data_IF_972223866851
#
_entry.id   IF_972223866851
#
_cell.length_a   1.000
_cell.length_b   1.000
_cell.length_c   1.000
_cell.angle_alpha   90.00
_cell.angle_beta   90.00
_cell.angle_gamma   90.00
#
_symmetry.space_group_name_H-M   'P 1'
#
loop_
_entity.id
_entity.type
_entity.pdbx_description
1 polymer ?
#
# COMPACT_ATOMS: atom_id res chain seq x y z
N UNK A 1 -25.61 73.45 18.25
CA UNK A 1 -24.99 72.37 18.18
C UNK A 1 -23.98 72.41 17.08
N UNK A 2 -22.74 72.32 17.32
CA UNK A 2 -21.81 72.70 16.01
C UNK A 2 -21.22 71.48 15.45
N UNK A 3 -21.83 70.83 14.67
CA UNK A 3 -21.37 69.61 13.30
C UNK A 3 -20.10 70.27 13.17
N UNK A 4 -18.65 69.60 13.66
CA UNK A 4 -17.61 69.18 13.21
C UNK A 4 -17.91 68.14 12.36
N UNK A 5 -17.04 68.94 10.72
CA UNK A 5 -16.86 68.14 9.55
C UNK A 5 -15.33 67.78 9.58
N UNK A 6 -15.28 66.30 9.70
CA UNK A 6 -13.96 65.74 9.17
C UNK A 6 -12.95 66.53 8.43
N UNK A 7 -12.10 66.72 8.48
CA UNK A 7 -11.13 67.04 7.59
C UNK A 7 -10.76 66.31 6.50
N UNK A 8 -10.12 66.82 5.59
CA UNK A 8 -9.49 65.78 4.10
C UNK A 8 -8.34 65.25 4.74
N UNK A 9 -7.56 65.20 5.27
CA UNK A 9 -6.70 64.70 6.40
C UNK A 9 -7.05 63.45 6.85
N UNK A 10 -7.78 63.48 7.98
CA UNK A 10 -8.55 62.79 8.94
C UNK A 10 -9.09 61.70 8.00
N UNK A 11 -9.73 61.73 6.78
CA UNK A 11 -10.23 60.81 5.82
C UNK A 11 -9.32 60.07 4.58
N UNK A 12 -8.26 60.59 4.95
CA UNK A 12 -7.40 60.03 4.48
C UNK A 12 -6.36 59.26 5.07
N UNK A 13 -6.14 59.73 6.33
CA UNK A 13 -5.36 58.52 7.22
C UNK A 13 -6.53 57.66 7.50
N UNK A 14 -7.42 57.91 7.76
CA UNK A 14 -8.58 56.63 8.21
C UNK A 14 -8.18 55.72 7.23
N UNK A 15 -8.67 55.95 5.93
CA UNK A 15 -8.58 55.65 4.57
C UNK A 15 -7.60 54.42 4.56
N UNK A 16 -6.20 55.37 5.01
CA UNK A 16 -4.74 54.48 4.84
C UNK A 16 -4.37 53.27 5.97
N UNK A 17 -5.20 53.62 7.01
CA UNK A 17 -5.31 52.65 8.40
C UNK A 17 -5.97 51.25 8.10
N UNK A 18 -6.93 52.01 7.87
CA UNK A 18 -8.36 50.64 7.08
C UNK A 18 -7.77 50.13 6.08
N UNK A 19 -6.71 50.12 5.53
CA UNK A 19 -6.15 49.41 4.04
C UNK A 19 -4.91 48.58 4.40
N UNK A 20 -4.07 49.17 5.45
CA UNK A 20 -2.96 48.72 6.18
C UNK A 20 -3.74 47.35 7.14
N UNK A 21 -4.65 47.81 7.93
CA UNK A 21 -5.12 46.44 8.77
C UNK A 21 -5.92 45.76 7.84
N UNK A 22 -6.72 46.57 6.58
CA UNK A 22 -7.54 45.01 5.42
C UNK A 22 -6.54 44.00 5.33
N UNK A 23 -5.59 44.78 4.60
CA UNK A 23 -4.14 44.28 4.12
C UNK A 23 -3.74 42.94 5.21
N UNK A 24 -3.57 43.19 6.44
CA UNK A 24 -2.80 42.68 7.26
C UNK A 24 -3.86 41.51 8.20
N UNK A 25 -4.94 41.65 7.93
CA UNK A 25 -6.31 40.40 8.05
C UNK A 25 -6.56 39.93 7.34
N UNK A 26 -5.91 40.12 5.53
CA UNK A 26 -6.18 39.35 5.00
C UNK A 26 -4.54 38.40 4.21
N UNK A 27 -3.37 39.04 5.03
CA UNK A 27 -1.83 37.81 5.11
C UNK A 27 -2.56 36.79 6.27
N UNK A 28 -2.96 37.42 7.39
CA UNK A 28 -3.15 36.61 8.58
C UNK A 28 -4.00 35.16 8.03
N UNK A 29 -5.12 35.84 7.70
CA UNK A 29 -6.83 34.89 7.10
C UNK A 29 -5.98 33.86 5.81
N UNK A 30 -5.07 34.41 4.83
CA UNK A 30 -4.52 33.27 4.08
C UNK A 30 -3.56 32.34 4.71
N UNK A 31 -2.80 32.37 5.30
CA UNK A 31 -2.02 32.16 6.03
C UNK A 31 -2.75 31.19 7.06
N UNK A 32 -3.40 31.12 7.75
CA UNK A 32 -4.31 30.58 8.87
C UNK A 32 -4.80 29.39 8.07
N UNK A 33 -5.82 29.94 6.86
CA UNK A 33 -6.60 28.78 5.97
C UNK A 33 -5.20 27.97 5.29
N UNK A 34 -4.34 28.40 4.65
CA UNK A 34 -3.23 27.46 4.45
C UNK A 34 -2.74 26.07 5.29
N UNK A 35 -2.56 26.98 6.52
CA UNK A 35 -2.00 26.10 7.77
C UNK A 35 -3.42 24.87 8.11
N UNK A 36 -4.38 25.29 7.83
CA UNK A 36 -5.69 24.97 7.74
C UNK A 36 -5.78 23.60 7.25
N UNK A 37 -5.63 23.82 6.28
CA UNK A 37 -5.66 23.08 4.79
C UNK A 37 -4.56 22.27 4.67
N UNK A 38 -3.57 22.36 5.25
CA UNK A 38 -2.13 21.63 5.47
C UNK A 38 -2.51 20.18 6.55
N UNK A 39 -2.91 21.04 7.55
CA UNK A 39 -3.18 19.84 8.83
C UNK A 39 -4.60 19.14 8.73
N UNK A 40 -5.79 19.37 8.04
CA UNK A 40 -6.81 18.39 7.25
C UNK A 40 -5.80 17.22 6.49
N UNK A 41 -5.57 17.97 5.61
CA UNK A 41 -4.99 16.77 4.48
C UNK A 41 -3.57 15.84 5.03
N UNK A 42 -2.87 16.55 6.33
CA UNK A 42 -2.24 15.44 6.85
C UNK A 42 -3.18 14.13 8.11
N UNK A 43 -3.84 15.26 8.34
CA UNK A 43 -4.86 13.91 9.29
C UNK A 43 -5.85 12.63 8.16
N UNK A 44 -6.18 13.67 7.28
CA UNK A 44 -6.59 12.39 6.07
C UNK A 44 -6.05 11.68 5.98
N UNK A 45 -4.38 12.03 5.35
CA UNK A 45 -3.28 10.85 5.00
C UNK A 45 -2.76 10.02 6.53
N UNK A 46 -2.63 10.18 7.30
CA UNK A 46 -2.67 9.38 8.84
C UNK A 46 -3.75 8.52 9.22
N UNK A 47 -5.00 8.80 8.82
CA UNK A 47 -6.12 8.33 8.91
C UNK A 47 -5.99 7.09 8.31
N UNK A 48 -5.86 7.39 6.75
CA UNK A 48 -5.71 6.45 5.64
C UNK A 48 -4.97 5.76 5.74
N UNK A 49 -3.86 5.88 6.16
CA UNK A 49 -2.67 5.07 6.78
C UNK A 49 -2.80 4.37 7.98
N UNK A 50 -3.47 4.62 8.83
CA UNK A 50 -3.49 3.76 9.85
C UNK A 50 -4.70 2.79 9.36
N UNK A 51 -6.08 3.10 8.65
CA UNK A 51 -6.60 2.02 8.31
C UNK A 51 -6.10 1.17 7.49
N UNK A 52 -5.06 1.27 6.79
CA UNK A 52 -4.34 0.52 5.68
C UNK A 52 -3.65 -0.23 6.72
N UNK A 53 -2.82 0.11 7.13
CA UNK A 53 -1.75 -0.83 8.26
C UNK A 53 -2.47 -1.45 9.68
N UNK A 54 -4.03 -1.08 9.86
CA UNK A 54 -4.15 -2.12 10.76
C UNK A 54 -5.32 -3.22 10.25
N UNK A 55 -6.06 -2.66 8.84
CA UNK A 55 -6.63 -3.84 7.77
C UNK A 55 -5.62 -4.92 7.40
N UNK A 56 -4.71 -4.45 6.96
CA UNK A 56 -3.44 -5.47 6.56
C UNK A 56 -2.62 -5.96 7.79
N UNK A 57 -2.68 -5.44 9.04
CA UNK A 57 -2.09 -6.21 10.01
C UNK A 57 -2.79 -7.43 10.69
N UNK A 58 -4.02 -7.20 10.28
CA UNK A 58 -5.19 -8.13 11.15
C UNK A 58 -5.26 -9.34 9.77
N UNK A 59 -5.27 -9.06 8.61
CA UNK A 59 -5.24 -10.23 7.32
C UNK A 59 -3.61 -11.05 7.87
N UNK A 60 -2.81 -10.24 7.97
CA UNK A 60 -1.61 -11.07 8.65
C UNK A 60 -1.81 -11.76 9.80
N UNK A 61 -1.83 -11.02 10.51
CA UNK A 61 -2.49 -11.92 12.18
C UNK A 61 -2.65 -13.31 12.24
N UNK A 62 -4.30 -13.14 11.03
CA UNK A 62 -5.12 -14.28 10.98
C UNK A 62 -4.22 -15.09 9.40
N UNK A 63 -3.03 -14.37 9.02
CA UNK A 63 -3.34 -15.55 7.90
C UNK A 63 -2.71 -17.52 8.57
N UNK A 64 -3.06 -18.00 7.85
CA UNK A 64 -3.20 -19.50 8.10
C UNK A 64 -2.49 -20.21 7.31
N UNK A 65 -1.58 -20.90 7.91
CA UNK A 65 -0.86 -22.16 7.04
C UNK A 65 -1.55 -22.91 7.13
N UNK A 66 -0.72 -24.23 6.39
CA UNK A 66 -1.73 -25.46 5.95
C UNK A 66 -1.82 -26.08 7.88
N UNK A 67 -2.29 -26.95 8.08
CA UNK A 67 -2.62 -28.14 8.82
C UNK A 67 -1.92 -29.43 8.55
N UNK A 68 -1.80 -29.83 9.46
CA UNK A 68 -0.54 -31.45 9.44
C UNK A 68 -1.71 -32.53 9.41
N UNK A 69 -3.19 -32.53 8.04
CA UNK A 69 -3.90 -33.25 8.30
C UNK A 69 -2.85 -34.81 7.11
N UNK A 70 -3.36 -35.96 7.50
CA UNK A 70 -2.85 -37.21 6.73
C UNK A 70 -3.88 -38.14 5.57
N UNK A 71 -5.27 -36.66 5.49
CA UNK A 71 -6.10 -37.45 4.96
C UNK A 71 -6.52 -36.17 3.59
N UNK A 72 -6.69 -37.18 2.83
CA UNK A 72 -7.04 -36.39 1.33
C UNK A 72 -8.06 -35.91 0.87
N UNK A 73 -8.87 -35.28 2.16
CA UNK A 73 -10.02 -34.59 1.82
C UNK A 73 -9.70 -32.89 1.68
N UNK A 74 -10.42 -32.61 0.33
CA UNK A 74 -10.48 -31.48 -0.41
C UNK A 74 -9.30 -30.67 0.00
N UNK A 75 -8.08 -30.74 -0.22
CA UNK A 75 -7.02 -29.85 0.72
C UNK A 75 -7.52 -28.31 -0.11
N UNK A 76 -7.49 -27.18 1.10
CA UNK A 76 -8.17 -26.02 1.17
C UNK A 76 -6.25 -25.58 0.94
N UNK A 77 -5.89 -24.84 -0.79
CA UNK A 77 -5.23 -24.42 -0.87
C UNK A 77 -4.90 -23.14 0.59
N UNK A 78 -4.25 -23.43 1.55
CA UNK A 78 -3.48 -22.26 2.45
C UNK A 78 -2.65 -21.80 1.66
N UNK A 79 -2.02 -19.99 1.08
CA UNK A 79 -0.96 -19.73 0.48
C UNK A 79 -0.68 -18.49 1.33
N UNK A 80 0.46 -18.02 1.45
CA UNK A 80 1.19 -16.84 1.25
C UNK A 80 2.07 -16.36 0.62
N UNK A 81 1.71 -15.86 -0.51
CA UNK A 81 2.10 -15.34 -1.64
C UNK A 81 2.71 -13.66 -2.20
N UNK A 82 4.35 -13.41 -1.95
CA UNK A 82 4.16 -12.16 -2.50
C UNK A 82 5.38 -11.99 -3.39
N UNK A 83 5.04 -10.97 -4.35
CA UNK A 83 5.76 -10.81 -5.33
C UNK A 83 5.73 -9.30 -5.82
N UNK A 84 6.31 -9.23 -7.33
CA UNK A 84 6.09 -7.98 -7.95
C UNK A 84 5.54 -8.14 -8.98
N UNK A 85 4.78 -7.04 -9.86
CA UNK A 85 4.56 -7.13 -11.27
C UNK A 85 5.45 -6.37 -11.96
N UNK A 86 5.50 -6.09 -13.43
CA UNK A 86 6.32 -5.97 -14.61
C UNK A 86 6.40 -4.83 -13.97
N UNK A 87 6.46 -3.62 -13.33
CA UNK A 87 6.61 -2.21 -13.15
C UNK A 87 7.59 -2.46 -11.53
N UNK A 88 7.23 -3.66 -11.20
CA UNK A 88 8.14 -3.63 -9.95
C UNK A 88 7.44 -3.42 -8.66
N UNK A 89 6.07 -3.29 -8.74
CA UNK A 89 5.50 -3.53 -7.39
C UNK A 89 4.73 -4.17 -6.75
N UNK A 90 4.72 -3.74 -5.28
CA UNK A 90 4.54 -5.38 -4.68
C UNK A 90 2.59 -5.93 -4.67
N UNK A 91 2.67 -7.19 -4.59
CA UNK A 91 1.36 -7.58 -5.02
C UNK A 91 1.49 -8.59 -3.99
N UNK A 92 0.14 -9.02 -3.06
CA UNK A 92 0.05 -9.68 -1.71
C UNK A 92 -0.80 -10.22 -2.23
N UNK A 93 -0.75 -11.45 -2.20
CA UNK A 93 -2.00 -13.06 -1.76
C UNK A 93 -1.54 -13.55 -0.63
N UNK A 94 -2.94 -13.64 0.39
CA UNK A 94 -2.82 -14.57 1.54
C UNK A 94 -3.83 -15.42 1.74
N UNK A 95 -4.00 -16.81 2.12
CA UNK A 95 -5.36 -17.43 3.07
C UNK A 95 -5.65 -16.93 4.72
N UNK A 96 -6.27 -16.32 5.07
CA UNK A 96 -6.74 -15.98 6.71
C UNK A 96 -8.02 -16.55 6.92
N UNK A 97 -7.92 -16.87 8.00
CA UNK A 97 -8.75 -17.38 8.90
C UNK A 97 -10.02 -16.09 8.84
N UNK A 98 -11.67 -16.34 9.09
CA UNK A 98 -12.60 -15.43 9.25
C UNK A 98 -12.21 -15.54 10.60
N UNK A 99 -12.23 -13.97 10.93
CA UNK A 99 -12.22 -13.78 12.89
C UNK A 99 -13.92 -13.46 13.07
N UNK A 100 -14.27 -14.02 14.06
CA UNK A 100 -15.99 -13.87 14.28
C UNK A 100 -16.99 -14.38 12.78
N UNK A 101 -16.75 -14.90 12.21
CA UNK A 101 -17.58 -15.50 11.20
C UNK A 101 -19.20 -15.29 11.81
N UNK A 102 -19.25 -16.14 13.04
CA UNK A 102 -20.95 -16.01 13.40
C UNK A 102 -21.51 -15.24 13.68
N UNK A 103 -20.80 -14.18 14.13
CA UNK A 103 -20.89 -12.67 14.52
C UNK A 103 -21.23 -11.88 13.39
N UNK A 104 -20.67 -11.66 12.10
CA UNK A 104 -20.29 -11.32 11.30
C UNK A 104 -22.23 -10.79 10.33
N UNK A 105 -22.58 -10.09 10.08
CA UNK A 105 -23.85 -10.04 9.43
C UNK A 105 -24.31 -10.18 8.33
N UNK A 106 -23.22 -10.48 7.44
CA UNK A 106 -23.33 -11.42 6.18
C UNK A 106 -22.76 -13.09 6.30
N UNK A 107 -21.72 -12.78 6.90
CA UNK A 107 -20.75 -14.54 6.66
C UNK A 107 -21.56 -15.20 7.82
N UNK A 108 -22.12 -14.43 9.25
CA UNK A 108 -23.59 -15.30 9.82
C UNK A 108 -24.29 -16.30 9.34
N UNK A 109 -24.86 -15.79 8.20
CA UNK A 109 -25.52 -16.54 7.03
C UNK A 109 -25.38 -17.51 6.14
N UNK A 110 -23.75 -17.68 5.58
CA UNK A 110 -23.40 -18.05 4.86
C UNK A 110 -23.53 -19.87 5.01
N UNK A 111 -23.84 -20.75 4.14
CA UNK A 111 -23.66 -22.21 4.54
C UNK A 111 -25.03 -22.65 5.10
N UNK A 112 -25.98 -21.91 4.94
CA UNK A 112 -27.67 -22.29 5.13
C UNK A 112 -28.58 -22.94 4.42
N UNK A 113 -28.05 -23.13 3.34
CA UNK A 113 -28.56 -23.59 2.41
C UNK A 113 -28.17 -24.74 1.81
N UNK A 114 -28.04 -25.60 1.13
CA UNK A 114 -27.75 -26.95 0.09
C UNK A 114 -27.96 -25.99 -0.87
N UNK A 115 -26.56 -26.46 -1.97
CA UNK A 115 -26.36 -26.16 -3.05
C UNK A 115 -26.51 -24.38 -3.34
N UNK A 116 -26.01 -23.80 -2.77
CA UNK A 116 -25.77 -22.27 -2.59
C UNK A 116 -24.33 -22.16 -4.01
N UNK A 117 -24.28 -20.91 -4.64
CA UNK A 117 -23.60 -20.99 -5.25
C UNK A 117 -22.96 -19.52 -5.31
N UNK A 118 -23.09 -18.17 -4.16
CA UNK A 118 -22.77 -17.10 -4.22
C UNK A 118 -21.39 -17.42 -3.18
N UNK A 119 -20.35 -16.35 -3.59
CA UNK A 119 -19.29 -16.41 -2.60
C UNK A 119 -19.13 -15.05 -2.19
N UNK A 120 -18.65 -15.22 -0.69
CA UNK A 120 -18.53 -13.59 -0.44
C UNK A 120 -17.17 -12.94 -1.02
N UNK A 121 -17.73 -11.77 -1.44
CA UNK A 121 -16.59 -10.85 -2.09
C UNK A 121 -16.73 -9.61 -2.14
N UNK A 122 -17.26 -8.80 -1.14
CA UNK A 122 -17.57 -7.74 -0.70
C UNK A 122 -19.14 -7.29 -2.05
N UNK A 123 -19.46 -8.27 -2.86
CA UNK A 123 -20.32 -7.73 -3.92
C UNK A 123 -21.85 -8.26 -3.63
N UNK A 124 -22.67 -7.64 -3.52
CA UNK A 124 -24.21 -8.05 -3.29
C UNK A 124 -24.09 -8.91 -2.20
N UNK A 125 -23.16 -9.36 -1.22
CA UNK A 125 -23.00 -10.04 -0.45
C UNK A 125 -24.48 -10.04 0.77
N UNK A 126 -24.83 -9.15 0.96
CA UNK A 126 -26.18 -8.38 1.89
C UNK A 126 -27.27 -9.42 1.38
N UNK A 127 -27.07 -9.07 -0.23
CA UNK A 127 -28.61 -9.54 -0.55
C UNK A 127 -28.43 -11.54 -1.12
N UNK A 128 -27.25 -11.99 -1.53
CA UNK A 128 -27.09 -13.15 -1.57
C UNK A 128 -27.16 -13.87 -0.56
N UNK A 129 -26.95 -13.20 1.07
CA UNK A 129 -26.83 -13.63 2.35
C UNK A 129 -28.46 -14.06 2.53
N UNK A 130 -29.20 -12.56 2.28
CA UNK A 130 -30.64 -12.47 2.35
C UNK A 130 -31.80 -13.68 1.28
N UNK A 131 -31.18 -14.03 0.86
CA UNK A 131 -31.45 -15.01 -0.57
C UNK A 131 -30.92 -16.81 -0.13
N UNK A 132 -30.37 -16.70 1.18
CA UNK A 132 -29.56 -18.13 1.29
C UNK A 132 -28.38 -18.81 0.10
N UNK A 133 -27.75 -17.88 -0.61
CA UNK A 133 -27.24 -17.84 -2.02
C UNK A 133 -25.38 -18.39 -1.29
N UNK A 134 -25.32 -17.55 0.20
CA UNK A 134 -23.74 -17.21 0.11
C UNK A 134 -23.41 -19.46 0.70
N UNK A 135 -22.27 -19.84 -0.20
CA UNK A 135 -21.66 -20.80 0.06
C UNK A 135 -21.03 -20.82 1.78
N UNK A 136 -20.96 -22.09 2.04
CA UNK A 136 -20.25 -22.10 3.51
C UNK A 136 -18.39 -21.53 3.67
N UNK A 137 -17.98 -20.97 3.76
CA UNK A 137 -17.32 -20.57 4.16
C UNK A 137 -15.63 -21.55 3.97
N UNK A 138 -16.10 -22.10 5.23
CA UNK A 138 -15.06 -23.21 5.83
C UNK A 138 -14.12 -22.39 6.92
N UNK A 139 -14.56 -20.99 7.42
CA UNK A 139 -13.65 -20.24 8.07
C UNK A 139 -12.73 -19.82 7.90
N UNK A 140 -12.36 -19.94 6.50
CA UNK A 140 -11.08 -19.24 5.89
C UNK A 140 -11.72 -18.06 4.50
N UNK A 141 -10.71 -17.39 4.32
CA UNK A 141 -10.87 -16.30 3.25
C UNK A 141 -9.59 -15.84 2.27
N UNK A 142 -9.57 -16.04 1.00
CA UNK A 142 -8.35 -15.19 0.33
C UNK A 142 -8.52 -14.08 0.46
N UNK A 143 -7.31 -12.91 0.70
CA UNK A 143 -6.99 -12.02 0.78
C UNK A 143 -6.29 -11.39 -0.40
N UNK A 144 -6.44 -10.48 -1.26
CA UNK A 144 -5.53 -9.98 -1.99
C UNK A 144 -4.81 -8.52 -1.63
N UNK A 145 -3.62 -7.83 -1.66
CA UNK A 145 -3.06 -6.31 -1.95
C UNK A 145 -2.59 -6.25 -3.10
N UNK A 146 -2.82 -5.10 -3.67
CA UNK A 146 -2.19 -4.85 -5.03
C UNK A 146 -2.14 -3.32 -4.99
N UNK A 147 -1.55 -2.65 -5.65
CA UNK A 147 -0.86 -1.02 -6.10
C UNK A 147 -1.54 -1.03 -7.66
N UNK A 148 -1.98 -0.02 -8.07
CA UNK A 148 -2.18 0.24 -9.09
C UNK A 148 -0.96 1.26 -9.85
N UNK A 149 -1.05 2.11 -10.73
CA UNK A 149 -0.46 2.61 -11.32
C UNK A 149 -0.54 4.15 -10.85
N UNK A 150 -1.93 4.49 -10.70
CA UNK A 150 -2.49 5.91 -10.03
C UNK A 150 -2.59 6.27 -8.44
N UNK A 151 -1.91 5.41 -7.93
CA UNK A 151 -1.49 5.26 -6.23
C UNK A 151 -3.04 4.79 -5.61
N UNK A 152 -3.81 3.66 -6.08
CA UNK A 152 -4.86 2.78 -5.87
C UNK A 152 -4.20 1.53 -5.01
N UNK A 153 -4.45 1.71 -3.68
CA UNK A 153 -4.04 0.10 -3.26
C UNK A 153 -5.64 -0.51 -3.32
N UNK A 154 -5.05 -1.51 -3.57
CA UNK A 154 -6.60 -2.66 -3.25
C UNK A 154 -6.60 -3.35 -2.93
N UNK A 155 -7.89 -4.13 -2.53
CA UNK A 155 -7.81 -5.36 -1.46
C UNK A 155 -9.18 -6.16 -2.06
N UNK A 156 -8.23 -7.66 -2.20
CA UNK A 156 -10.01 -8.53 -2.65
C UNK A 156 -9.97 -9.20 -1.45
N UNK A 157 -10.97 -9.53 -1.69
CA UNK A 157 -11.46 -10.60 -0.35
C UNK A 157 -12.21 -12.18 -0.88
N UNK A 158 -12.35 -12.77 -0.68
CA UNK A 158 -12.82 -13.70 -1.21
C UNK A 158 -13.20 -15.49 -0.34
N UNK A 159 -14.32 -15.85 -0.34
CA UNK A 159 -14.53 -16.97 0.91
C UNK A 159 -15.86 -17.54 0.23
N UNK A 160 -15.68 -18.73 -0.13
CA UNK A 160 -14.69 -20.10 0.41
C UNK A 160 -13.65 -19.67 -0.77
N UNK A 161 -12.35 -20.53 0.17
CA UNK A 161 -11.41 -20.15 -0.81
C UNK A 161 -11.02 -21.27 -1.76
N UNK A 162 -10.40 -21.02 -2.85
CA UNK A 162 -10.22 -22.20 -3.96
C UNK A 162 -11.30 -21.92 -5.32
N UNK A 163 -11.44 -22.51 -6.57
CA UNK A 163 -12.04 -22.44 -7.19
C UNK A 163 -13.62 -22.79 -7.14
N UNK A 164 -14.39 -22.50 -7.68
CA UNK A 164 -14.13 -20.95 -8.86
C UNK A 164 -14.14 -19.85 -8.36
N UNK A 165 -13.10 -19.06 -9.17
CA UNK A 165 -12.93 -17.71 -9.40
C UNK A 165 -11.81 -17.08 -8.19
N UNK A 166 -10.95 -18.18 -7.85
CA UNK A 166 -10.15 -18.23 -6.78
C UNK A 166 -9.02 -16.44 -7.22
N UNK A 167 -8.86 -15.93 -6.21
CA UNK A 167 -7.60 -14.70 -6.13
C UNK A 167 -6.53 -15.69 -6.65
N UNK A 168 -5.94 -16.82 -6.41
CA UNK A 168 -4.92 -17.60 -6.51
C UNK A 168 -4.75 -18.37 -8.16
N UNK A 169 -5.95 -17.63 -9.41
CA UNK A 169 -6.56 -18.33 -10.79
C UNK A 169 -4.73 -18.11 -11.97
N UNK A 170 -4.85 -19.00 -12.55
CA UNK A 170 -4.15 -18.86 -13.51
C UNK A 170 -4.37 -17.50 -14.80
N UNK A 171 -5.66 -16.91 -14.45
CA UNK A 171 -6.59 -15.89 -15.43
C UNK A 171 -5.68 -14.71 -14.54
N UNK A 172 -5.14 -13.69 -15.63
CA UNK A 172 -4.69 -12.61 -15.01
C UNK A 172 -5.20 -12.09 -13.88
N UNK A 173 -4.72 -12.13 -12.55
CA UNK A 173 -5.59 -11.98 -11.40
C UNK A 173 -6.47 -10.53 -11.01
N UNK A 174 -6.21 -9.61 -11.81
CA UNK A 174 -6.32 -8.17 -11.67
C UNK A 174 -7.40 -7.36 -12.37
N UNK A 175 -8.36 -8.04 -12.56
CA UNK A 175 -9.82 -7.19 -12.91
C UNK A 175 -9.49 -6.11 -11.55
N UNK A 176 -9.41 -5.16 -11.74
CA UNK A 176 -9.65 -3.96 -10.58
C UNK A 176 -10.74 -3.27 -10.89
N UNK A 177 -11.43 -2.95 -9.96
CA UNK A 177 -12.33 -2.67 -9.87
C UNK A 177 -12.10 -1.04 -9.92
N UNK A 178 -13.25 -0.29 -10.90
CA UNK A 178 -12.90 1.10 -11.55
C UNK A 178 -13.35 1.90 -10.43
N UNK A 179 -12.46 3.24 -9.86
CA UNK A 179 -13.03 4.01 -9.22
C UNK A 179 -14.32 4.57 -8.93
N UNK A 180 -15.02 4.64 -8.36
CA UNK A 180 -16.41 5.14 -8.47
C UNK A 180 -16.67 6.25 -9.27
N UNK A 181 -16.84 6.93 -10.38
CA UNK A 181 -17.21 7.91 -10.80
C UNK A 181 -19.12 8.32 -10.80
N UNK A 182 -19.06 9.51 -10.41
CA UNK A 182 -20.75 9.78 -10.79
C UNK A 182 -20.95 10.20 -11.83
N UNK A 183 -19.92 10.56 -12.63
CA UNK A 183 -20.24 10.68 -14.52
C UNK A 183 -20.01 9.29 -15.18
N UNK A 184 -19.67 7.96 -14.56
CA UNK A 184 -19.87 6.93 -15.50
C UNK A 184 -21.15 6.97 -15.45
N UNK A 185 -21.33 6.67 -17.02
CA UNK A 185 -22.61 5.97 -17.82
C UNK A 185 -22.89 4.30 -17.18
N UNK A 186 -23.30 4.18 -16.50
CA UNK A 186 -24.06 2.55 -16.22
C UNK A 186 -23.86 2.14 -17.40
N UNK A 187 -22.32 1.51 -17.19
CA UNK A 187 -22.35 -0.11 -18.36
C UNK A 187 -22.75 -0.94 -17.92
N UNK A 188 -23.55 -2.36 -18.73
CA UNK A 188 -24.35 -2.98 -18.21
C UNK A 188 -23.49 -3.97 -17.37
N UNK A 189 -23.95 -3.94 -16.22
CA UNK A 189 -23.51 -4.16 -15.14
C UNK A 189 -23.39 -5.85 -15.31
N UNK A 190 -24.28 -6.56 -16.45
CA UNK A 190 -23.56 -7.77 -16.46
C UNK A 190 -22.99 -8.38 -17.56
N UNK A 191 -22.50 -7.49 -18.19
CA UNK A 191 -21.60 -8.10 -19.20
C UNK A 191 -19.80 -7.51 -19.01
N UNK A 192 -19.42 -7.05 -17.95
CA UNK A 192 -18.22 -7.20 -17.09
C UNK A 192 -17.97 -8.12 -16.57
N UNK A 193 -16.76 -9.21 -16.32
CA UNK A 193 -16.73 -9.79 -15.18
C UNK A 193 -16.28 -8.82 -13.99
N UNK A 194 -17.15 -9.04 -13.16
CA UNK A 194 -17.02 -7.57 -11.94
C UNK A 194 -15.57 -8.56 -11.36
N UNK A 195 -14.57 -7.03 -11.11
CA UNK A 195 -13.45 -7.13 -10.49
C UNK A 195 -13.04 -7.39 -9.09
N UNK A 196 -12.68 -8.06 -9.11
CA UNK A 196 -12.14 -8.71 -7.75
C UNK A 196 -11.22 -8.18 -6.57
N UNK A 197 -10.73 -7.26 -7.12
CA UNK A 197 -10.34 -5.99 -6.69
C UNK A 197 -11.09 -4.91 -6.26
N UNK A 198 -11.00 -4.37 -4.83
CA UNK A 198 -11.83 -3.03 -4.28
C UNK A 198 -10.98 -2.06 -3.97
N UNK A 199 -11.10 -0.60 -4.60
CA UNK A 199 -10.27 0.12 -3.80
C UNK A 199 -10.56 -0.01 -2.28
N UNK A 200 -9.28 0.40 -1.53
CA UNK A 200 -9.19 0.26 -0.55
C UNK A 200 -8.06 1.79 0.10
N UNK A 201 -7.64 2.15 -0.50
CA UNK A 201 -6.88 3.38 -0.23
C UNK A 201 -6.77 4.32 -1.72
N UNK A 202 -6.51 5.57 -1.58
CA UNK A 202 -6.19 6.16 -2.48
C UNK A 202 -4.71 7.33 -2.00
N UNK A 203 -4.29 7.65 -3.07
CA UNK A 203 -3.27 8.56 -2.94
C UNK A 203 -1.97 7.86 -2.49
N UNK A 204 -1.73 6.27 -2.71
CA UNK A 204 -0.61 5.60 -1.93
C UNK A 204 0.36 5.94 -3.27
N UNK A 205 1.79 6.38 -2.55
CA UNK A 205 2.69 6.49 -3.67
C UNK A 205 3.72 5.15 -3.90
N UNK A 206 3.73 4.17 -2.48
CA UNK A 206 4.62 3.19 -2.43
C UNK A 206 3.85 2.43 -1.09
N UNK A 207 3.92 1.02 -1.93
CA UNK A 207 3.54 0.04 -1.12
C UNK A 207 4.34 -1.24 -0.96
N UNK A 208 5.33 -1.68 -0.28
CA UNK A 208 5.99 -2.66 0.11
C UNK A 208 6.08 -3.54 1.39
N UNK A 209 6.11 -5.02 0.81
CA UNK A 209 5.83 -6.09 1.64
C UNK A 209 7.40 -6.35 1.87
N UNK A 210 8.38 -6.80 3.19
CA UNK A 210 9.31 -7.49 3.48
C UNK A 210 9.17 -8.58 4.45
N UNK A 211 10.12 -9.60 3.81
CA UNK A 211 9.94 -10.97 4.98
C UNK A 211 10.95 -11.41 5.61
N UNK A 212 11.07 -11.46 6.99
CA UNK A 212 12.36 -11.70 7.69
C UNK A 212 12.15 -13.67 7.76
N UNK A 213 12.99 -13.84 7.24
CA UNK A 213 13.54 -15.22 6.98
C UNK A 213 14.81 -15.71 8.49
N UNK A 214 14.33 -16.91 8.65
CA UNK A 214 15.49 -17.54 10.16
C UNK A 214 16.99 -17.25 9.42
N UNK A 215 17.52 -16.68 8.34
CA UNK A 215 19.03 -15.87 8.32
C UNK A 215 18.84 -14.51 8.08
N UNK A 216 17.55 -13.67 8.14
CA UNK A 216 17.38 -12.00 7.93
C UNK A 216 18.06 -12.06 9.77
N UNK A 217 19.50 -10.79 9.72
CA UNK A 217 19.26 -10.14 11.11
C UNK A 217 19.68 -8.63 10.92
N UNK A 218 18.60 -8.12 9.55
CA UNK A 218 18.64 -6.65 9.29
C UNK A 218 17.51 -6.44 8.23
N UNK A 219 16.43 -5.62 8.91
CA UNK A 219 15.81 -5.04 7.94
C UNK A 219 16.32 -4.07 6.05
N UNK A 220 17.56 -4.02 6.30
CA UNK A 220 18.14 -3.30 5.46
C UNK A 220 18.58 -3.50 3.99
N UNK A 221 18.12 -3.62 2.95
CA UNK A 221 18.02 -4.41 1.91
C UNK A 221 19.47 -4.17 0.94
N UNK A 222 20.29 -3.40 1.99
CA UNK A 222 21.56 -3.47 1.50
C UNK A 222 22.67 -4.61 1.59
N UNK A 223 22.07 -5.67 2.29
CA UNK A 223 22.74 -6.99 2.44
C UNK A 223 21.46 -8.13 2.03
N UNK A 224 21.73 -8.99 0.89
CA UNK A 224 21.37 -9.97 0.32
C UNK A 224 20.81 -10.56 1.61
N UNK A 225 19.48 -11.54 1.67
CA UNK A 225 19.17 -12.62 2.09
C UNK A 225 20.40 -13.68 1.84
N UNK A 226 20.74 -14.01 3.00
CA UNK A 226 21.98 -15.16 2.55
C UNK A 226 22.19 -16.14 3.56
N UNK A 227 22.10 -17.27 3.57
CA UNK A 227 21.97 -18.77 4.24
C UNK A 227 23.59 -18.68 4.92
N UNK A 228 24.59 -17.87 4.21
CA UNK A 228 26.10 -18.30 4.62
C UNK A 228 26.67 -17.02 5.25
N UNK A 229 26.06 -15.83 5.28
CA UNK A 229 26.83 -14.36 5.55
C UNK A 229 26.28 -14.21 7.20
N UNK A 230 26.85 -13.54 7.40
CA UNK A 230 26.35 -12.91 9.27
C UNK A 230 25.47 -11.87 9.49
N UNK A 231 25.59 -10.85 8.04
CA UNK A 231 24.78 -9.97 7.75
C UNK A 231 24.02 -10.20 6.85
N UNK A 232 22.45 -10.42 7.00
CA UNK A 232 21.59 -11.13 5.89
C UNK A 232 20.35 -10.25 6.46
N UNK A 233 20.01 -9.80 4.86
CA UNK A 233 18.71 -8.49 5.03
C UNK A 233 17.73 -9.46 4.76
N UNK A 234 16.42 -8.97 4.18
CA UNK A 234 15.25 -9.24 4.22
C UNK A 234 15.13 -9.80 2.89
N UNK A 235 13.61 -10.72 2.57
CA UNK A 235 13.77 -11.20 1.54
C UNK A 235 12.30 -10.37 0.62
N UNK A 236 12.42 -9.88 -0.23
CA UNK A 236 11.34 -8.85 -1.18
C UNK A 236 10.01 -10.14 -1.59
N UNK A 237 10.42 -11.35 -1.81
CA UNK A 237 9.36 -12.39 -2.48
C UNK A 237 8.83 -13.14 -1.17
N UNK A 238 8.20 -13.79 -0.90
CA UNK A 238 7.51 -14.82 -0.50
C UNK A 238 6.91 -15.72 -1.05
N UNK A 239 6.77 -16.78 -0.99
CA UNK A 239 6.03 -18.19 -1.67
C UNK A 239 6.08 -19.42 -0.72
N UNK A 240 4.54 -19.72 0.48
CA UNK A 240 4.51 -20.46 1.12
C UNK A 240 4.50 -21.81 0.81
N UNK A 241 4.17 -22.16 -0.44
CA UNK A 241 4.00 -23.37 -1.25
C UNK A 241 5.83 -23.96 -1.76
N UNK A 242 6.42 -22.90 -1.63
CA UNK A 242 8.08 -23.11 -2.22
C UNK A 242 7.97 -23.97 -3.74
N UNK A 243 6.82 -23.25 -4.44
CA UNK A 243 6.97 -24.09 -5.88
C UNK A 243 5.93 -23.17 -6.90
N UNK A 244 5.47 -21.92 -6.76
CA UNK A 244 4.60 -21.10 -7.53
C UNK A 244 5.39 -20.21 -8.29
N UNK A 245 6.37 -19.20 -7.20
CA UNK A 245 7.49 -18.59 -7.71
C UNK A 245 8.62 -19.09 -7.66
N UNK A 246 8.75 -19.44 -9.14
CA UNK A 246 10.34 -19.00 -9.71
C UNK A 246 11.29 -17.99 -10.01
N UNK A 247 12.71 -18.84 -9.74
CA UNK A 247 13.64 -17.44 -9.85
C UNK A 247 13.51 -16.74 -11.04
N UNK A 248 13.91 -15.46 -11.17
CA UNK A 248 13.82 -14.56 -12.19
C UNK A 248 14.94 -15.10 -13.07
N UNK A 249 14.97 -15.45 -14.53
CA UNK A 249 15.43 -15.76 -15.49
C UNK A 249 17.37 -15.18 -15.49
N UNK A 250 18.56 -16.16 -14.61
CA UNK A 250 20.15 -15.62 -14.76
C UNK A 250 19.69 -15.88 -13.00
N UNK A 251 19.03 -16.11 -12.12
CA UNK A 251 19.22 -16.19 -10.78
C UNK A 251 19.42 -17.52 -10.45
N UNK A 252 19.98 -17.89 -9.43
CA UNK A 252 20.49 -18.75 -9.58
C UNK A 252 19.03 -20.39 -8.63
N UNK A 253 18.65 -21.24 -8.31
CA UNK A 253 17.88 -21.73 -7.28
C UNK A 253 18.53 -21.79 -5.92
N UNK A 254 19.46 -21.82 -5.55
CA UNK A 254 20.27 -21.40 -4.65
C UNK A 254 20.50 -19.40 -4.26
N UNK A 255 19.81 -18.77 -5.27
CA UNK A 255 19.44 -17.14 -4.29
C UNK A 255 18.14 -16.93 -4.52
N UNK A 256 17.09 -17.61 -4.97
CA UNK A 256 16.03 -17.96 -4.56
C UNK A 256 15.71 -18.53 -3.16
N UNK A 257 15.78 -18.32 -1.74
CA UNK A 257 16.10 -19.34 -1.02
C UNK A 257 15.45 -20.91 -0.24
N UNK A 258 14.01 -20.19 -0.75
CA UNK A 258 13.49 -21.14 -0.10
C UNK A 258 12.48 -22.15 -1.99
N UNK A 259 13.06 -22.43 -2.77
CA UNK A 259 12.08 -22.72 -4.02
C UNK A 259 12.59 -24.23 -3.82
N UNK A 260 12.49 -25.35 -3.90
CA UNK A 260 12.30 -26.33 -3.53
C UNK A 260 12.17 -27.15 -5.21
N UNK A 261 10.66 -27.01 -5.25
CA UNK A 261 10.14 -26.83 -7.25
C UNK A 261 8.53 -27.68 -7.28
N UNK A 262 7.86 -27.96 -8.27
CA UNK A 262 6.47 -28.19 -8.27
C UNK A 262 5.93 -29.21 -7.73
N UNK A 263 6.99 -30.23 -7.19
CA UNK A 263 6.01 -31.03 -6.43
C UNK A 263 5.49 -30.82 -4.73
N UNK A 264 6.53 -29.75 -4.39
CA UNK A 264 6.12 -29.21 -2.80
C UNK A 264 4.83 -28.76 -2.99
N UNK A 265 3.94 -28.30 -3.98
CA UNK A 265 2.25 -27.42 -4.05
C UNK A 265 1.56 -28.24 -3.93
N UNK A 266 1.90 -29.66 -3.85
CA UNK A 266 0.96 -30.76 -3.33
C UNK A 266 1.34 -31.32 -2.06
N UNK A 267 2.94 -30.56 -1.46
CA UNK A 267 2.95 -31.35 0.45
C UNK A 267 3.02 -30.33 1.59
N UNK A 268 1.51 -30.25 1.87
CA UNK A 268 1.46 -28.54 3.12
C UNK A 268 2.59 -29.29 4.11
N UNK A 269 3.24 -30.22 4.57
CA UNK A 269 4.24 -29.91 4.74
C UNK A 269 5.56 -29.52 5.38
N UNK A 270 6.15 -29.54 3.68
CA UNK A 270 6.71 -28.36 3.16
C UNK A 270 6.64 -26.70 3.43
N UNK A 271 5.06 -26.70 3.37
CA UNK A 271 4.89 -25.09 3.39
C UNK A 271 5.90 -24.58 4.74
N UNK A 272 6.29 -23.56 4.41
CA UNK A 272 6.85 -22.12 4.70
C UNK A 272 6.45 -20.76 5.49
N UNK A 273 5.99 -20.60 6.39
CA UNK A 273 6.00 -18.99 6.76
C UNK A 273 7.06 -18.13 7.26
N UNK A 274 6.54 -16.82 7.20
CA UNK A 274 7.81 -15.85 7.49
C UNK A 274 7.55 -15.96 8.96
N UNK A 275 8.67 -15.81 9.69
CA UNK A 275 8.43 -15.07 11.19
C UNK A 275 7.70 -14.24 11.38
N UNK A 276 8.65 -13.01 10.31
CA UNK A 276 7.63 -11.25 10.54
C UNK A 276 7.49 -10.82 9.24
N UNK A 277 6.56 -10.10 8.94
CA UNK A 277 6.41 -8.86 7.90
C UNK A 277 6.70 -8.00 8.19
N UNK A 278 7.41 -7.08 7.29
CA UNK A 278 7.84 -5.40 7.56
C UNK A 278 6.83 -4.46 6.31
N UNK A 279 5.84 -4.25 7.08
CA UNK A 279 4.98 -3.17 5.82
C UNK A 279 5.32 -2.25 5.86
N UNK A 280 5.87 -1.59 4.56
CA UNK A 280 6.10 -0.26 4.60
C UNK A 280 5.16 0.71 3.36
N UNK A 281 4.13 1.38 3.41
CA UNK A 281 3.72 2.92 2.88
C UNK A 281 3.54 3.96 3.03
N UNK A 282 3.40 4.16 1.64
CA UNK A 282 3.58 6.14 1.82
C UNK A 282 2.66 6.15 0.97
N UNK A 283 1.93 7.39 1.70
CA UNK A 283 0.80 8.40 1.19
C UNK A 283 0.63 9.31 1.35
N UNK A 284 0.35 10.20 -0.05
CA UNK A 284 0.47 11.67 -0.51
C UNK A 284 -0.21 12.20 0.47
N UNK A 285 -0.19 13.49 0.80
CA UNK A 285 -1.24 14.34 1.44
C UNK A 285 -2.10 14.76 0.23
N UNK A 286 -3.16 15.13 0.57
CA UNK A 286 -4.09 15.33 -0.41
C UNK A 286 -3.60 16.84 -1.34
N UNK A 287 -3.85 16.46 -2.87
CA UNK A 287 -3.34 17.30 -3.63
C UNK A 287 -3.58 18.84 -3.33
N UNK A 288 -5.06 19.19 -3.24
CA UNK A 288 -5.65 20.75 -2.77
C UNK A 288 -4.92 21.21 -1.27
N UNK A 289 -3.94 20.25 -0.74
CA UNK A 289 -2.92 21.08 0.54
C UNK A 289 -2.17 21.12 -0.21
N UNK A 290 -1.46 21.44 -1.38
CA UNK A 290 -0.01 21.59 -1.86
C UNK A 290 0.69 20.45 -1.15
N UNK A 291 0.48 19.21 -1.44
CA UNK A 291 1.78 18.16 -0.37
C UNK A 291 2.77 18.27 -1.18
N UNK A 292 2.87 18.57 -2.62
CA UNK A 292 3.89 18.26 -3.63
C UNK A 292 4.73 19.60 -3.72
N UNK A 293 6.23 19.23 -4.02
CA UNK A 293 7.08 20.33 -4.32
C UNK A 293 7.14 20.27 -5.95
N UNK A 294 7.89 21.52 -6.17
CA UNK A 294 8.27 21.09 -8.06
C UNK A 294 9.80 22.15 -7.70
N UNK A 295 10.59 20.86 -8.37
CA UNK A 295 11.97 21.67 -8.99
C UNK A 295 12.22 22.87 -9.26
N UNK A 296 13.18 23.37 -9.13
CA UNK A 296 13.79 25.17 -9.35
C UNK A 296 14.59 24.94 -10.14
N UNK A 297 15.32 23.76 -10.48
CA UNK A 297 16.44 23.87 -11.65
C UNK A 297 16.53 22.15 -11.90
N UNK A 298 16.83 21.66 -13.36
CA UNK A 298 17.02 20.69 -14.19
C UNK A 298 17.87 19.69 -12.96
N UNK A 299 17.88 18.54 -12.75
CA UNK A 299 18.57 17.80 -11.86
C UNK A 299 19.63 16.60 -13.29
N UNK A 300 20.47 16.28 -12.55
CA UNK A 300 21.15 15.35 -13.88
C UNK A 300 21.01 13.67 -12.59
N UNK A 301 21.17 12.73 -13.52
CA UNK A 301 21.51 11.48 -12.67
C UNK A 301 22.39 11.12 -11.65
N UNK A 302 23.24 11.67 -11.29
CA UNK A 302 24.15 12.19 -10.35
C UNK A 302 24.82 12.96 -9.84
N UNK A 303 23.17 13.81 -9.62
CA UNK A 303 23.22 15.31 -8.77
C UNK A 303 22.92 15.11 -7.18
N UNK A 304 23.52 15.78 -6.41
CA UNK A 304 23.86 15.47 -5.26
C UNK A 304 22.91 16.38 -4.51
N UNK A 305 22.09 17.28 -5.25
CA UNK A 305 21.50 18.49 -4.95
C UNK A 305 19.94 18.16 -5.60
N UNK A 306 18.44 18.81 -4.72
CA UNK A 306 17.71 19.15 -5.01
C UNK A 306 16.98 19.83 -4.69
N UNK A 307 16.98 20.71 -5.77
CA UNK A 307 16.71 22.86 -5.60
C UNK A 307 15.55 22.02 -5.88
N UNK A 308 14.70 23.02 -5.11
CA UNK A 308 13.40 22.64 -4.98
C UNK A 308 12.33 24.08 -4.67
N UNK A 309 11.22 24.17 -4.80
CA UNK A 309 10.87 25.76 -5.49
C UNK A 309 10.05 26.16 -3.72
N UNK A 310 9.19 24.98 -2.87
CA UNK A 310 8.93 25.12 -1.82
C UNK A 310 9.41 24.20 -0.80
N UNK A 311 10.63 23.95 0.26
CA UNK A 311 11.47 23.38 0.70
C UNK A 311 10.57 22.45 2.27
N UNK A 312 9.73 23.82 2.43
CA UNK A 312 8.96 23.74 3.97
C UNK A 312 8.09 22.28 3.87
N UNK A 313 7.92 21.84 1.96
CA UNK A 313 7.00 20.78 1.83
C UNK A 313 7.59 19.42 2.45
N UNK A 314 8.88 19.41 2.13
CA UNK A 314 9.62 17.83 2.50
C UNK A 314 9.71 18.15 3.87
N UNK A 315 9.74 16.30 4.53
CA UNK A 315 10.28 16.22 5.55
C UNK A 315 11.36 16.57 6.25
N UNK A 316 12.05 17.66 7.45
CA UNK A 316 12.79 17.83 8.17
C UNK A 316 13.95 16.12 8.67
N UNK A 317 14.82 16.52 8.41
CA UNK A 317 16.03 15.40 9.01
C UNK A 317 16.02 14.17 8.13
N UNK A 318 15.56 14.54 6.85
CA UNK A 318 15.55 13.63 5.57
C UNK A 318 14.39 12.43 5.17
N UNK A 319 14.35 11.98 4.44
CA UNK A 319 13.07 11.30 3.69
C UNK A 319 13.30 10.39 2.23
N UNK A 320 11.80 10.36 1.50
CA UNK A 320 12.14 9.78 -0.27
C UNK A 320 11.15 10.90 -0.65
N UNK A 321 11.37 11.16 -1.68
CA UNK A 321 10.58 11.85 -2.98
C UNK A 321 10.42 11.37 -3.95
N UNK A 322 9.45 11.49 -4.98
CA UNK A 322 9.06 10.40 -6.12
C UNK A 322 9.30 11.44 -7.37
N UNK A 323 9.68 11.42 -8.31
CA UNK A 323 9.45 12.59 -9.62
C UNK A 323 9.81 11.64 -10.56
N UNK A 324 8.21 11.69 -11.58
CA UNK A 324 8.31 10.43 -12.67
C UNK A 324 8.27 9.60 -11.94
N UNK A 325 9.15 8.80 -12.50
CA UNK A 325 9.32 7.31 -11.99
C UNK A 325 10.50 6.93 -11.48
N UNK A 326 11.23 7.89 -10.42
CA UNK A 326 12.79 7.84 -10.00
C UNK A 326 12.23 8.30 -8.29
N UNK A 327 12.42 7.20 -7.33
CA UNK A 327 12.36 7.77 -6.18
C UNK A 327 14.20 8.02 -5.65
N UNK A 328 13.98 9.27 -4.84
CA UNK A 328 15.25 9.77 -4.17
C UNK A 328 15.20 10.04 -3.05
N UNK A 329 15.85 9.24 -2.34
CA UNK A 329 16.43 9.44 -0.80
C UNK A 329 17.44 11.05 -0.39
N UNK A 330 16.88 11.61 0.53
CA UNK A 330 16.74 12.82 0.48
C UNK A 330 17.65 12.79 2.54
N UNK A 331 19.01 13.20 3.00
CA UNK A 331 19.23 13.62 3.98
C UNK A 331 19.11 14.39 5.09
N UNK A 332 18.86 15.65 4.16
CA UNK A 332 18.60 16.92 4.75
C UNK A 332 17.82 18.10 4.05
N UNK A 333 17.37 19.05 4.65
CA UNK A 333 16.80 20.21 3.53
C UNK A 333 17.40 21.31 4.48
N UNK A 334 18.22 22.29 3.40
CA UNK A 334 18.87 23.25 3.63
C UNK A 334 18.58 24.09 2.52
N UNK A 335 18.17 25.16 3.28
CA UNK A 335 18.20 26.35 2.08
C UNK A 335 16.41 26.10 1.22
N UNK A 336 17.21 26.19 -0.05
CA UNK A 336 16.27 26.02 -1.38
C UNK A 336 16.37 24.71 -1.74
N UNK A 337 16.53 23.60 -1.00
CA UNK A 337 17.35 22.14 -2.04
C UNK A 337 17.60 21.17 -0.76
N UNK A 338 17.57 20.26 -0.99
CA UNK A 338 17.88 18.94 -0.43
C UNK A 338 18.82 18.37 -0.70
N UNK A 339 19.59 17.71 0.16
CA UNK A 339 20.60 16.97 -0.02
C UNK A 339 20.37 15.31 -0.32
N UNK A 340 20.60 15.10 -1.53
CA UNK A 340 20.45 14.05 -2.27
C UNK A 340 21.68 12.74 -1.30
N UNK A 341 20.77 11.65 -0.61
CA UNK A 341 21.82 10.33 -0.36
C UNK A 341 21.77 9.34 -0.78
N UNK A 342 20.71 9.15 -2.07
CA UNK A 342 20.47 8.22 -3.25
C UNK A 342 19.40 8.53 -4.14
N UNK A 343 20.41 7.91 -5.54
CA UNK A 343 19.56 8.16 -6.45
C UNK A 343 18.93 6.67 -7.21
N UNK A 344 17.87 6.82 -8.07
CA UNK A 344 17.15 5.50 -7.73
C UNK A 344 16.85 4.62 -6.84
N UNK A 345 16.49 5.20 -5.73
CA UNK A 345 16.11 4.59 -4.43
C UNK A 345 14.69 3.44 -4.47
N UNK A 346 14.58 2.68 -3.51
CA UNK A 346 13.50 1.89 -3.84
C UNK A 346 13.37 0.97 -5.38
N UNK A 347 14.54 0.67 -5.63
CA UNK A 347 14.99 -0.25 -7.00
C UNK A 347 14.62 0.44 -8.54
N UNK A 348 14.24 2.24 -8.40
CA UNK A 348 14.15 2.69 -9.28
C UNK A 348 15.56 2.64 -10.34
N UNK A 349 15.65 3.61 -11.21
CA UNK A 349 16.66 4.10 -11.98
C UNK A 349 16.47 5.09 -11.93
N UNK A 350 18.43 5.91 -11.69
CA UNK A 350 18.39 7.67 -11.46
C UNK A 350 18.63 7.65 -13.44
N UNK A 351 17.21 8.96 -13.40
CA UNK A 351 17.16 9.80 -14.64
C UNK A 351 17.33 11.42 -14.54
N UNK A 352 17.37 11.99 -15.45
CA UNK A 352 17.21 13.31 -15.64
C UNK A 352 15.99 13.79 -15.40
N UNK A 353 15.64 15.08 -14.47
CA UNK A 353 13.91 15.47 -14.15
C UNK A 353 14.48 17.21 -14.58
N UNK A 354 13.36 17.76 -15.13
CA UNK A 354 13.88 18.82 -16.31
C UNK A 354 13.09 19.93 -14.67
N UNK A 355 13.37 21.21 -15.01
CA UNK A 355 12.86 22.15 -14.16
C UNK A 355 11.49 22.03 -13.89
N UNK A 356 10.75 22.27 -13.08
CA UNK A 356 9.14 21.85 -12.24
C UNK A 356 8.60 20.70 -12.85
N UNK A 357 9.44 19.58 -12.79
CA UNK A 357 8.86 18.51 -12.89
C UNK A 357 8.15 17.78 -10.98
N UNK A 358 7.23 17.30 -11.03
CA UNK A 358 6.50 17.87 -9.50
C UNK A 358 7.46 16.47 -8.74
N UNK A 359 7.64 17.26 -7.74
CA UNK A 359 8.11 16.59 -6.35
C UNK A 359 7.27 15.81 -5.68
N UNK A 360 6.66 15.02 -5.91
CA UNK A 360 5.67 14.04 -4.95
C UNK A 360 6.20 13.57 -3.73
N UNK A 361 5.80 14.20 -2.82
CA UNK A 361 6.09 14.07 -1.18
C UNK A 361 5.00 13.27 -0.55
N UNK A 362 5.24 12.38 0.20
CA UNK A 362 4.20 11.61 0.73
C UNK A 362 4.44 11.02 2.14
N UNK A 363 4.05 10.48 3.05
CA UNK A 363 4.02 10.22 5.03
C UNK A 363 4.20 8.57 4.54
N UNK A 364 5.40 8.14 5.01
CA UNK A 364 5.81 6.70 5.29
C UNK A 364 5.30 6.01 6.73
N UNK A 365 4.96 5.35 6.41
CA UNK A 365 4.13 4.73 7.52
C UNK A 365 4.87 3.18 7.65
N UNK A 366 5.34 2.62 8.84
CA UNK A 366 5.89 0.83 8.79
C UNK A 366 4.97 0.56 9.34
N UNK A 367 5.07 -1.20 9.91
CA UNK A 367 4.51 -1.74 10.93
C UNK A 367 5.32 -2.80 10.67
N UNK A 368 5.82 -3.85 11.48
CA UNK A 368 5.96 -5.21 11.92
C UNK A 368 5.40 -5.96 12.29
N UNK A 369 4.78 -7.21 11.70
CA UNK A 369 3.64 -8.01 11.88
C UNK A 369 4.58 -9.65 12.51
N UNK A 370 4.83 -10.14 13.24
CA UNK A 370 4.88 -11.00 13.56
C UNK A 370 3.43 -11.96 13.58
N UNK A 371 3.98 -13.28 12.59
CA UNK A 371 3.40 -14.24 12.18
C UNK A 371 3.11 -14.95 13.16
N UNK A 372 1.64 -15.65 13.92
CA UNK A 372 1.28 -16.60 14.54
C UNK A 372 1.75 -17.96 14.25
N UNK A 373 1.68 -18.11 12.64
CA UNK A 373 1.71 -19.42 12.43
C UNK A 373 3.44 -19.66 11.76
N UNK A 374 4.71 -18.53 11.95
CA UNK A 374 5.24 -18.74 11.86
C UNK A 374 6.62 -20.27 11.84
N UNK A 375 6.83 -20.49 10.22
CA UNK A 375 6.93 -22.20 9.94
C UNK A 375 8.35 -21.86 9.00
N UNK A 376 9.47 -22.11 9.43
CA UNK A 376 11.13 -21.70 9.05
C UNK A 376 11.66 -23.24 8.87
N UNK A 377 12.05 -23.14 7.83
CA UNK A 377 12.93 -24.44 7.21
C UNK A 377 13.93 -24.89 7.32
N UNK A 378 13.86 -25.69 8.86
CA UNK A 378 14.89 -26.15 9.59
C UNK A 378 15.98 -27.51 8.94
N UNK A 379 15.36 -27.96 7.65
CA UNK A 379 16.05 -29.52 7.29
C UNK A 379 16.70 -28.85 6.40
N UNK A 380 17.72 -27.63 6.86
CA UNK A 380 19.28 -27.67 6.46
C UNK A 380 20.14 -27.75 7.50
N UNK A 381 20.56 -29.02 7.12
CA UNK A 381 21.69 -29.74 8.18
C UNK A 381 22.88 -29.80 6.92
#
# INVERSE_FOLDING_TARGET
MRRRGFTLLELLVATAVLSILGLALMVVLRGGLATWRRAEARRASFDAGQAVLRQLREDLLCAVGPYETSEPYGQVDLRLVCDADERGRTRLFLTRAIKGESEHPVLGLAGNAVASDGVYDYRADTDEARHDRLRATGGTAEVAWVIDDQGVLYRGVRAPVGPPGSLFGDVDPYELAPLWSPDAAPEDPSAQAPSLLRPFATEVLYFEVRFWTQFTTSWDLKYPCSKVKDDSGPTLHWDSTRAILQPPEGLRPDEFDFFVGRKSLDDPRDDVLPEKVRVTLVIREAPEAGSSTYLSATIGPREQSLPVQEPGRLQEGGGYVLIDDEWIRYSEVSGGSAVVSERGARGTAPAEHGLNSVVEVGRQFVTVVALPGGREDWGIR
#
